data_IF_645945544578
#
_entry.id   IF_645945544578
#
_cell.length_a   1.000
_cell.length_b   1.000
_cell.length_c   1.000
_cell.angle_alpha   90.00
_cell.angle_beta   90.00
_cell.angle_gamma   90.00
#
_symmetry.space_group_name_H-M   'P 1'
#
loop_
_entity.id
_entity.type
_entity.pdbx_description
1 polymer ?
#
# COMPACT_ATOMS: atom_id res chain seq x y z
N UNK A 1 14.36 -19.59 11.62
CA UNK A 1 15.66 -19.44 10.11
C UNK A 1 15.26 -18.73 9.72
N UNK A 2 16.30 -17.67 9.77
CA UNK A 2 15.98 -16.15 8.83
C UNK A 2 16.52 -16.24 7.42
N UNK A 3 15.59 -16.07 6.94
CA UNK A 3 15.13 -16.26 4.95
C UNK A 3 16.61 -15.25 4.86
N UNK A 4 16.98 -16.00 3.59
CA UNK A 4 18.37 -15.46 2.97
C UNK A 4 17.86 -14.05 2.34
N UNK A 5 19.03 -12.91 2.58
CA UNK A 5 18.75 -11.66 1.84
C UNK A 5 19.12 -11.87 0.77
N UNK A 6 19.73 -12.83 -0.15
CA UNK A 6 19.67 -12.90 -1.71
C UNK A 6 17.83 -13.08 -2.32
N UNK A 7 17.19 -14.00 -1.44
CA UNK A 7 16.37 -14.58 -1.91
C UNK A 7 14.66 -13.36 -1.29
N UNK A 8 15.24 -12.80 -0.23
CA UNK A 8 13.89 -11.43 -0.05
C UNK A 8 14.53 -10.41 -0.86
N UNK A 9 15.89 -10.02 -1.70
CA UNK A 9 15.65 -8.71 -2.77
C UNK A 9 15.23 -9.94 -3.97
N UNK A 10 15.50 -10.86 -4.47
CA UNK A 10 14.75 -11.56 -5.52
C UNK A 10 13.03 -11.47 -5.16
N UNK A 11 12.70 -11.65 -4.14
CA UNK A 11 10.77 -11.77 -3.71
C UNK A 11 10.28 -10.66 -4.06
N UNK A 12 11.09 -9.32 -3.67
CA UNK A 12 10.54 -7.94 -4.22
C UNK A 12 10.78 -7.24 -5.20
N UNK A 13 12.06 -7.67 -6.31
CA UNK A 13 11.86 -7.91 -7.75
C UNK A 13 10.81 -7.99 -8.47
N UNK A 14 10.10 -9.39 -7.94
CA UNK A 14 8.66 -10.11 -8.32
C UNK A 14 7.61 -8.96 -8.12
N UNK A 15 7.64 -8.57 -6.44
CA UNK A 15 6.54 -7.84 -6.53
C UNK A 15 6.40 -6.28 -6.93
N UNK A 16 7.52 -5.84 -7.85
CA UNK A 16 7.49 -4.70 -8.61
C UNK A 16 7.14 -5.05 -9.95
N UNK A 17 6.86 -6.56 -10.26
CA UNK A 17 6.72 -7.01 -11.74
C UNK A 17 5.60 -6.20 -12.54
N UNK A 18 5.26 -4.94 -13.62
CA UNK A 18 4.42 -4.31 -13.71
C UNK A 18 4.05 -4.74 -14.99
N UNK A 19 3.13 -6.26 -14.68
CA UNK A 19 2.26 -6.73 -15.80
C UNK A 19 0.52 -6.79 -15.28
N UNK A 20 -0.36 -6.52 -15.72
CA UNK A 20 -1.29 -6.31 -15.68
C UNK A 20 -1.94 -8.11 -15.95
N UNK A 21 -2.57 -8.45 -14.91
CA UNK A 21 -3.18 -10.28 -15.25
C UNK A 21 -4.43 -9.99 -15.96
N UNK A 22 -4.48 -10.98 -16.83
CA UNK A 22 -5.83 -10.96 -17.94
C UNK A 22 -7.19 -11.31 -17.32
N UNK A 23 -6.90 -11.38 -16.27
CA UNK A 23 -8.70 -11.51 -15.15
C UNK A 23 -8.71 -10.29 -14.61
N UNK A 24 -7.95 -9.58 -14.12
CA UNK A 24 -7.39 -8.87 -13.32
C UNK A 24 -9.52 -7.68 -13.48
N UNK A 25 -9.08 -7.13 -14.85
CA UNK A 25 -10.21 -5.78 -15.26
C UNK A 25 -11.28 -6.61 -15.21
N UNK A 26 -11.86 -7.70 -15.43
CA UNK A 26 -12.83 -8.67 -15.34
C UNK A 26 -13.69 -8.97 -14.30
N UNK A 27 -12.80 -9.37 -13.13
CA UNK A 27 -13.23 -9.67 -11.91
C UNK A 27 -13.03 -8.69 -10.93
N UNK A 28 -12.49 -7.55 -11.10
CA UNK A 28 -11.79 -6.20 -10.26
C UNK A 28 -12.64 -5.22 -11.29
N UNK A 29 -13.90 -5.31 -11.67
CA UNK A 29 -14.43 -3.84 -12.80
C UNK A 29 -14.33 -2.78 -11.89
N UNK A 30 -14.67 -2.58 -10.34
CA UNK A 30 -14.64 -1.67 -9.86
C UNK A 30 -13.44 -1.01 -9.71
N UNK A 31 -12.44 -1.86 -9.81
CA UNK A 31 -11.26 -0.96 -9.83
C UNK A 31 -10.58 -0.22 -11.15
N UNK A 32 -10.66 -0.93 -12.04
CA UNK A 32 -10.93 -0.43 -13.42
C UNK A 32 -11.51 1.10 -13.66
N UNK A 33 -12.55 1.84 -12.71
CA UNK A 33 -12.51 2.78 -12.67
C UNK A 33 -11.44 3.92 -12.23
N UNK A 34 -10.52 3.12 -11.64
CA UNK A 34 -9.49 4.45 -10.96
C UNK A 34 -8.12 4.25 -12.62
N UNK A 35 -8.53 3.64 -13.59
CA UNK A 35 -7.53 3.25 -15.09
C UNK A 35 -7.81 4.96 -15.38
N UNK A 36 -6.81 5.83 -15.39
CA UNK A 36 -7.05 6.90 -16.49
C UNK A 36 -6.98 7.93 -15.10
N UNK A 37 -7.09 8.01 -14.16
CA UNK A 37 -7.82 8.99 -13.09
C UNK A 37 -7.08 8.85 -12.36
N UNK A 38 -6.50 7.81 -11.50
CA UNK A 38 -5.69 7.46 -10.70
C UNK A 38 -4.65 6.49 -11.08
N UNK A 39 -4.00 6.80 -12.07
CA UNK A 39 -2.70 5.57 -12.54
C UNK A 39 -1.69 4.39 -11.56
N UNK A 40 -1.20 5.48 -10.31
CA UNK A 40 -0.89 5.32 -9.51
C UNK A 40 -1.32 4.16 -8.84
N UNK A 41 -2.76 4.04 -8.32
CA UNK A 41 -3.25 3.55 -7.69
C UNK A 41 -3.92 2.16 -8.37
N UNK A 42 -4.22 2.27 -9.30
CA UNK A 42 -4.89 1.27 -10.55
C UNK A 42 -3.63 0.43 -10.83
N UNK A 43 -2.73 0.79 -11.01
CA UNK A 43 -0.92 0.05 -10.65
C UNK A 43 -1.12 -0.46 -9.55
N UNK A 44 -0.71 -0.12 -8.41
CA UNK A 44 -0.37 -0.91 -7.24
C UNK A 44 -1.61 -2.34 -6.97
N UNK A 45 -2.69 -1.85 -7.29
CA UNK A 45 -4.10 -2.69 -7.71
C UNK A 45 -4.00 -3.96 -8.13
N UNK A 46 -2.92 -3.83 -9.69
CA UNK A 46 -3.44 -4.82 -10.27
C UNK A 46 -2.29 -6.00 -9.84
N UNK A 47 -0.97 -5.04 -9.20
CA UNK A 47 0.83 -5.94 -8.83
C UNK A 47 0.21 -6.21 -7.32
N UNK A 48 -0.87 -5.92 -6.89
CA UNK A 48 -1.13 -6.47 -5.57
C UNK A 48 -1.89 -8.09 -5.72
N UNK A 49 -2.87 -7.69 -6.96
CA UNK A 49 -3.77 -9.06 -7.39
C UNK A 49 -2.59 -10.20 -8.02
N UNK A 50 -1.50 -9.47 -9.20
CA UNK A 50 -0.69 -10.72 -9.43
C UNK A 50 0.19 -11.27 -8.36
N UNK A 51 0.72 -10.62 -7.17
CA UNK A 51 1.34 -11.08 -5.70
C UNK A 51 0.97 -12.00 -5.36
N UNK A 52 -0.52 -11.64 -5.02
CA UNK A 52 -1.77 -12.96 -4.79
C UNK A 52 -1.54 -14.57 -5.09
N UNK A 53 -2.05 -14.27 -6.69
CA UNK A 53 -1.78 -15.13 -7.76
C UNK A 53 -0.80 -16.08 -7.34
N UNK A 54 0.46 -15.27 -7.55
CA UNK A 54 1.93 -15.46 -8.05
C UNK A 54 2.53 -16.37 -6.82
N UNK A 55 1.83 -16.36 -5.95
CA UNK A 55 2.40 -16.42 -4.33
C UNK A 55 3.17 -17.64 -4.00
N UNK A 56 2.70 -18.75 -4.84
CA UNK A 56 3.25 -20.03 -4.83
C UNK A 56 4.41 -20.37 -5.85
N UNK A 57 4.45 -19.46 -6.70
CA UNK A 57 5.08 -19.66 -8.15
C UNK A 57 6.42 -18.64 -7.53
N UNK A 58 6.39 -17.85 -7.03
CA UNK A 58 7.75 -16.56 -6.81
C UNK A 58 8.37 -17.45 -5.73
N UNK A 59 8.17 -17.89 -5.02
CA UNK A 59 9.26 -18.97 -4.14
C UNK A 59 9.87 -20.21 -4.62
N UNK A 60 9.00 -20.67 -5.59
CA UNK A 60 9.62 -22.33 -6.34
C UNK A 60 10.57 -21.45 -7.53
N UNK A 61 10.69 -19.87 -8.40
CA UNK A 61 11.48 -19.60 -9.25
C UNK A 61 12.79 -19.44 -8.30
N UNK A 62 12.49 -19.20 -6.95
CA UNK A 62 13.38 -18.14 -6.14
C UNK A 62 14.68 -19.52 -5.88
N UNK A 63 13.98 -20.32 -5.92
CA UNK A 63 14.36 -22.02 -4.95
C UNK A 63 15.38 -22.76 -5.73
N UNK A 64 15.07 -22.11 -6.90
CA UNK A 64 15.66 -23.57 -8.42
C UNK A 64 15.08 -24.66 -8.22
N UNK A 65 14.70 -24.79 -9.37
CA UNK A 65 13.72 -26.22 -9.85
C UNK A 65 14.53 -27.45 -9.09
N UNK A 66 13.64 -28.48 -8.74
CA UNK A 66 13.69 -29.62 -7.89
C UNK A 66 14.97 -30.33 -7.76
N UNK A 67 15.32 -30.76 -6.54
CA UNK A 67 16.12 -31.61 -5.99
C UNK A 67 16.07 -32.46 -7.18
N UNK A 68 17.16 -33.42 -7.12
CA UNK A 68 17.49 -34.96 -7.74
C UNK A 68 16.44 -35.94 -6.87
N UNK A 69 16.15 -35.71 -6.05
CA UNK A 69 15.49 -36.48 -4.92
C UNK A 69 14.05 -36.37 -4.89
N UNK A 70 13.77 -35.03 -5.61
CA UNK A 70 11.85 -35.36 -6.25
C UNK A 70 10.91 -34.46 -5.57
N UNK A 71 12.07 -34.04 -3.82
CA UNK A 71 10.93 -33.13 -2.50
C UNK A 71 11.41 -31.31 -3.26
N UNK A 72 10.35 -31.23 -3.79
CA UNK A 72 10.77 -29.34 -3.75
C UNK A 72 10.31 -29.03 -1.58
N UNK A 73 11.37 -28.58 -1.60
CA UNK A 73 11.26 -27.67 -0.44
C UNK A 73 11.39 -26.42 -0.67
N UNK A 74 10.59 -25.82 -0.89
CA UNK A 74 10.20 -24.22 -0.48
C UNK A 74 10.81 -23.57 0.47
N UNK A 75 11.69 -22.67 0.32
CA UNK A 75 12.29 -22.06 1.63
C UNK A 75 11.97 -20.88 1.98
N UNK A 76 10.56 -20.49 1.36
CA UNK A 76 9.61 -18.96 1.58
C UNK A 76 8.67 -20.01 2.55
N UNK A 77 7.99 -19.45 3.69
CA UNK A 77 6.65 -20.18 4.02
C UNK A 77 6.02 -18.86 3.25
N UNK A 78 4.70 -19.63 3.59
CA UNK A 78 3.21 -18.47 3.27
C UNK A 78 3.90 -17.54 3.93
N UNK A 79 3.98 -17.65 5.46
CA UNK A 79 4.16 -16.35 6.75
C UNK A 79 5.05 -15.62 6.24
N UNK A 80 6.37 -15.80 5.96
CA UNK A 80 7.65 -14.59 4.92
C UNK A 80 6.92 -14.14 4.25
N UNK A 81 6.03 -14.83 2.98
CA UNK A 81 5.87 -14.17 1.97
C UNK A 81 4.74 -13.14 2.26
N UNK A 82 4.09 -13.65 3.31
CA UNK A 82 2.77 -12.35 3.69
C UNK A 82 3.37 -11.37 4.18
N UNK A 83 4.78 -11.29 4.98
CA UNK A 83 5.00 -10.30 5.95
C UNK A 83 5.80 -9.57 4.64
N UNK A 84 6.42 -10.09 3.94
CA UNK A 84 7.15 -9.06 2.59
C UNK A 84 6.27 -8.04 1.98
N UNK A 85 5.47 -9.26 1.54
CA UNK A 85 4.12 -8.42 0.75
C UNK A 85 3.17 -6.87 1.55
N UNK A 86 3.02 -7.51 2.96
CA UNK A 86 2.29 -6.58 3.74
C UNK A 86 3.54 -5.16 3.70
N UNK A 87 4.73 -5.58 4.07
CA UNK A 87 5.99 -4.22 4.04
C UNK A 87 6.35 -3.65 2.64
N UNK A 88 6.04 -4.51 1.59
CA UNK A 88 5.88 -4.21 -0.04
C UNK A 88 5.17 -2.93 0.15
N UNK A 89 3.48 -3.20 0.41
CA UNK A 89 2.21 -2.57 0.39
C UNK A 89 2.46 -1.46 1.31
N UNK A 90 3.02 -1.62 2.46
CA UNK A 90 3.19 -0.27 3.20
C UNK A 90 3.70 0.72 2.56
N UNK A 91 5.42 -0.12 2.19
CA UNK A 91 6.29 0.91 1.19
C UNK A 91 5.56 1.85 -0.05
N UNK A 92 4.58 0.87 -0.48
CA UNK A 92 3.89 1.43 -1.23
C UNK A 92 2.63 2.54 -1.06
N UNK A 93 2.28 2.66 0.03
CA UNK A 93 1.34 3.23 0.87
C UNK A 93 2.30 4.58 0.89
N UNK A 94 3.38 4.94 1.79
CA UNK A 94 4.19 5.45 2.11
C UNK A 94 4.23 6.41 0.68
N UNK A 95 5.04 6.10 -0.20
CA UNK A 95 5.23 6.54 -1.27
C UNK A 95 4.02 7.46 -2.11
N UNK A 96 2.95 6.73 -2.68
CA UNK A 96 1.90 7.12 -2.87
C UNK A 96 1.24 8.66 -1.82
N UNK A 97 0.80 8.10 -0.91
CA UNK A 97 0.32 9.44 0.58
C UNK A 97 1.59 10.40 0.12
N UNK A 98 2.80 10.55 0.32
CA UNK A 98 3.55 11.81 -0.03
C UNK A 98 3.84 11.88 -1.23
N UNK A 99 3.43 11.50 -2.41
CA UNK A 99 3.10 11.69 -3.78
C UNK A 99 2.80 13.13 -3.63
N UNK A 100 3.13 13.96 -4.12
CA UNK A 100 2.82 15.48 -4.26
C UNK A 100 2.35 16.31 -2.65
N UNK A 101 2.03 17.31 -2.98
CA UNK A 101 1.04 18.48 -1.65
C UNK A 101 0.12 18.03 -1.03
N UNK A 102 -0.56 16.96 -1.64
CA UNK A 102 -1.92 16.35 -1.41
C UNK A 102 -2.14 15.06 -0.54
N UNK A 103 -1.28 15.32 0.42
CA UNK A 103 -1.12 14.03 1.65
C UNK A 103 -2.83 13.30 1.79
N UNK A 104 -3.78 14.28 2.51
CA UNK A 104 -4.97 13.66 3.30
C UNK A 104 -5.09 12.88 1.77
N UNK A 105 -5.72 13.87 0.41
CA UNK A 105 -6.41 12.92 -0.64
C UNK A 105 -5.79 11.72 -0.83
N UNK A 106 -4.61 11.84 -0.89
CA UNK A 106 -4.00 10.19 -1.20
C UNK A 106 -4.59 9.40 -0.22
N UNK A 107 -4.26 10.16 1.05
CA UNK A 107 -4.42 9.26 2.40
C UNK A 107 -6.04 8.37 2.07
N UNK A 108 -6.74 9.07 1.70
CA UNK A 108 -7.91 8.50 1.79
C UNK A 108 -8.49 7.53 0.08
N UNK A 109 -7.76 7.89 -0.65
CA UNK A 109 -8.07 7.27 -2.15
C UNK A 109 -7.13 5.68 -1.55
N UNK A 110 -6.23 6.14 -0.64
CA UNK A 110 -5.58 4.61 -0.41
C UNK A 110 -6.43 3.70 0.14
N UNK A 111 -6.94 4.15 1.39
CA UNK A 111 -7.65 3.42 2.35
C UNK A 111 -8.91 2.93 1.49
N UNK A 112 -9.81 4.09 0.51
CA UNK A 112 -10.97 3.11 -0.19
C UNK A 112 -10.24 2.38 -1.18
N UNK A 113 -9.00 2.69 -1.59
CA UNK A 113 -8.92 1.06 -2.44
C UNK A 113 -8.23 0.35 -2.48
N UNK A 114 -7.06 0.61 -1.96
CA UNK A 114 -6.22 -0.59 -1.57
C UNK A 114 -6.47 -1.12 -0.46
N UNK A 115 -6.69 -0.74 0.43
CA UNK A 115 -6.78 -1.42 1.89
C UNK A 115 -8.13 -2.52 2.11
N UNK A 116 -9.45 -1.86 1.59
CA UNK A 116 -10.40 -2.79 1.10
C UNK A 116 -10.50 -3.51 0.15
N UNK A 117 -8.99 -3.38 -0.94
CA UNK A 117 -9.29 -4.18 -1.81
C UNK A 117 -8.58 -5.79 -1.41
N UNK A 118 -7.49 -5.70 -0.32
CA UNK A 118 -7.11 -6.86 -0.38
C UNK A 118 -7.80 -8.03 0.35
N UNK A 119 -9.11 -7.93 0.96
CA UNK A 119 -9.87 -9.26 1.34
C UNK A 119 -10.38 -9.30 0.09
N UNK A 120 -10.90 -8.91 -0.97
CA UNK A 120 -11.76 -9.22 -2.38
C UNK A 120 -10.51 -10.35 -2.96
N UNK A 121 -9.45 -9.56 -3.04
CA UNK A 121 -7.79 -10.51 -3.81
C UNK A 121 -7.73 -11.81 -2.94
N UNK A 122 -7.80 -11.41 -1.66
CA UNK A 122 -7.58 -13.21 -1.00
C UNK A 122 -8.28 -13.87 -0.92
N UNK A 123 -9.88 -13.56 -0.71
CA UNK A 123 -10.56 -14.61 -1.12
C UNK A 123 -10.93 -15.15 -2.72
N UNK A 124 -10.67 -14.42 -3.72
CA UNK A 124 -10.73 -14.86 -4.91
C UNK A 124 -9.31 -15.68 -4.86
N UNK A 125 -8.31 -15.62 -4.68
CA UNK A 125 -7.31 -16.51 -4.96
C UNK A 125 -7.13 -17.20 -4.24
N UNK A 126 -7.33 -17.79 -3.32
CA UNK A 126 -7.65 -18.24 -2.51
C UNK A 126 -7.89 -18.16 -0.87
N UNK A 127 -8.98 -18.79 -0.37
CA UNK A 127 -9.76 -18.27 1.00
C UNK A 127 -8.74 -19.16 1.80
N UNK A 128 -8.00 -20.44 1.55
CA UNK A 128 -7.57 -20.89 2.72
C UNK A 128 -5.90 -20.16 2.93
N UNK A 129 -5.58 -19.08 2.08
CA UNK A 129 -4.53 -18.47 2.51
C UNK A 129 -4.14 -17.15 3.77
N UNK A 130 -4.10 -17.92 4.65
CA UNK A 130 -3.74 -16.84 6.22
C UNK A 130 -3.15 -15.61 5.95
N UNK A 131 -3.04 -14.30 4.99
CA UNK A 131 -2.38 -13.61 4.72
C UNK A 131 -2.97 -12.39 5.12
N UNK A 132 -3.09 -12.17 6.33
CA UNK A 132 -3.67 -11.11 7.01
C UNK A 132 -2.55 -9.26 6.82
N UNK A 133 -3.70 -8.41 6.56
CA UNK A 133 -3.48 -7.37 6.32
C UNK A 133 -2.92 -6.61 7.39
N UNK A 134 -1.75 -6.28 7.77
CA UNK A 134 -0.64 -5.42 8.69
C UNK A 134 -0.88 -4.42 8.02
N UNK A 135 -1.20 -3.30 8.39
CA UNK A 135 -1.30 -2.30 7.88
C UNK A 135 -0.54 -0.71 9.17
N UNK A 136 0.54 -0.11 8.44
CA UNK A 136 0.93 1.14 9.46
C UNK A 136 0.26 2.19 9.21
N UNK A 137 -0.37 2.99 10.30
CA UNK A 137 -1.08 3.57 9.90
C UNK A 137 0.09 4.97 9.75
N UNK A 138 -0.82 6.30 8.63
CA UNK A 138 0.33 7.27 8.19
C UNK A 138 -0.42 8.48 8.74
N UNK A 139 0.18 9.34 9.52
CA UNK A 139 -0.51 10.79 9.54
C UNK A 139 0.35 11.86 8.91
N UNK A 140 -0.80 11.91 7.93
CA UNK A 140 -0.55 13.61 7.12
C UNK A 140 0.12 14.98 8.45
N UNK A 141 0.90 15.11 8.19
CA UNK A 141 1.68 16.22 8.93
C UNK A 141 1.08 17.85 8.29
N UNK A 142 0.08 18.60 9.11
CA UNK A 142 0.37 20.47 8.11
C UNK A 142 1.64 20.69 7.78
N UNK A 143 1.90 21.06 7.07
CA UNK A 143 3.10 22.23 6.75
C UNK A 143 3.51 22.72 8.04
N UNK A 144 5.07 23.08 8.17
CA UNK A 144 4.81 24.40 9.44
C UNK A 144 4.27 25.52 8.83
N UNK A 145 4.38 25.69 7.46
CA UNK A 145 3.87 27.10 7.17
C UNK A 145 2.66 27.25 7.57
N UNK A 146 1.63 26.11 6.93
CA UNK A 146 0.47 26.43 7.87
C UNK A 146 0.13 26.66 8.81
N UNK A 147 0.79 25.80 9.62
CA UNK A 147 0.60 25.59 11.15
C UNK A 147 0.91 27.23 11.60
N UNK A 148 2.16 27.48 11.27
CA UNK A 148 2.13 29.01 11.48
C UNK A 148 1.03 30.37 11.18
N UNK A 149 0.94 29.84 10.04
CA UNK A 149 0.20 31.07 9.38
C UNK A 149 -1.42 31.01 10.02
N UNK A 150 -1.89 29.89 10.50
CA UNK A 150 -2.86 29.51 11.23
C UNK A 150 -3.00 29.90 12.43
N UNK A 151 -1.77 29.78 13.29
CA UNK A 151 -1.56 30.21 14.88
C UNK A 151 -1.69 31.95 14.46
N UNK A 152 -1.20 32.96 13.51
CA UNK A 152 -0.56 34.05 13.40
C UNK A 152 -1.93 34.72 13.20
N UNK A 153 -2.81 34.19 12.51
CA UNK A 153 -4.43 34.05 11.95
C UNK A 153 -4.95 34.32 13.01
N UNK A 154 -5.01 33.02 14.22
CA UNK A 154 -6.02 33.33 15.51
C UNK A 154 -5.50 33.92 16.46
N UNK A 155 -4.09 34.48 16.53
CA UNK A 155 -3.27 35.42 17.47
C UNK A 155 -4.10 37.10 17.00
N UNK A 156 -4.44 37.10 15.86
CA UNK A 156 -4.99 38.22 15.34
C UNK A 156 -6.46 38.29 15.61
N UNK A 157 -6.76 37.61 15.19
CA UNK A 157 -8.89 37.43 15.61
C UNK A 157 -8.56 37.83 17.03
N UNK A 158 -8.09 37.02 18.16
CA UNK A 158 -8.33 37.14 19.00
C UNK A 158 -7.82 38.61 19.72
N UNK A 159 -6.88 39.00 18.98
CA UNK A 159 -6.36 40.19 19.29
C UNK A 159 -7.49 41.59 18.81
N UNK A 160 -7.94 41.37 17.94
CA UNK A 160 -8.77 41.92 17.46
C UNK A 160 -10.32 42.06 17.95
N UNK A 161 -10.68 40.51 18.50
CA UNK A 161 -12.02 40.81 19.47
C UNK A 161 -11.55 41.05 20.85
N UNK A 162 -10.70 41.35 21.66
CA UNK A 162 -10.62 41.73 22.75
C UNK A 162 -10.36 43.20 22.57
N UNK A 163 -9.56 43.64 21.35
CA UNK A 163 -9.79 44.98 21.43
C UNK A 163 -11.26 45.76 20.97
N UNK A 164 -12.19 45.55 20.20
CA UNK A 164 -13.38 45.50 19.65
C UNK A 164 -14.37 45.23 21.19
N UNK A 165 -13.35 44.60 22.14
CA UNK A 165 -14.67 44.24 23.32
C UNK A 165 -14.27 45.37 24.34
N UNK A 166 -12.70 46.16 24.44
CA UNK A 166 -13.08 47.53 25.04
C UNK A 166 -12.89 48.68 24.01
N UNK A 167 -13.10 49.02 23.13
CA UNK A 167 -13.54 50.06 22.70
C UNK A 167 -14.84 50.30 22.20
N UNK A 168 -15.96 49.01 22.53
CA UNK A 168 -17.23 49.14 22.04
C UNK A 168 -18.18 48.87 23.27
N UNK A 169 -17.20 49.32 24.79
CA UNK A 169 -18.25 49.05 25.70
C UNK A 169 -19.07 50.42 26.09
#
# INVERSE_FOLDING_TARGET
>A
MKLETSKIEKLRLFFEEDTIPSDFTETFSSFSSLKGIHNNLYKIGYMLHKNFQYRKVYPTLIDGTVSDSGNVTVSVSDADYCELLNEWLNNKKNKYINERSICEENRQLWEEHIERFWEPIRKYVDNSFLCNRDTTPYICSASPDLKNALSVGFALLGTCLISFFFLYK
#
